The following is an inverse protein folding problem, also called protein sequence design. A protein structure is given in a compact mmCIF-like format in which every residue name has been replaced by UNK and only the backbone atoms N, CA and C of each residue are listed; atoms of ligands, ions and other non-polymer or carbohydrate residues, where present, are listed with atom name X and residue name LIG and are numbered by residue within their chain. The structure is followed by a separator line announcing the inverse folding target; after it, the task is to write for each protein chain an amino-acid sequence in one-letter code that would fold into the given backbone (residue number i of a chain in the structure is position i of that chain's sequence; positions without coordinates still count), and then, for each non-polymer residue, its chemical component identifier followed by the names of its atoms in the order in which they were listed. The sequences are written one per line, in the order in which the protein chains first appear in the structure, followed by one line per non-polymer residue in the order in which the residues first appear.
data_IF_320919671192
#
_entry.id   IF_320919671192
#
_cell.length_a   1.000
_cell.length_b   1.000
_cell.length_c   1.000
_cell.angle_alpha   90.00
_cell.angle_beta   90.00
_cell.angle_gamma   90.00
#
_symmetry.space_group_name_H-M   'P 1'
#
loop_
_entity.id
_entity.type
_entity.pdbx_description
1 polymer ?
#
# COMPACT_ATOMS: atom_id res chain seq x y z
N UNK A 1 -12.83 -2.97 9.53
CA UNK A 1 -11.74 -2.05 9.85
C UNK A 1 -11.30 -1.33 8.97
N UNK A 2 -11.05 -1.51 7.71
CA UNK A 2 -10.80 -0.09 6.14
C UNK A 2 -12.30 0.63 5.79
N UNK A 3 -12.17 1.91 5.51
CA UNK A 3 -12.82 2.58 4.92
C UNK A 3 -12.18 3.11 4.38
N UNK A 4 -13.40 4.12 3.05
CA UNK A 4 -12.61 5.12 2.52
C UNK A 4 -12.60 6.26 3.06
N UNK A 5 -10.73 6.70 2.76
CA UNK A 5 -10.57 7.95 3.54
C UNK A 5 -11.52 9.06 2.88
N UNK A 6 -11.31 10.02 3.64
CA UNK A 6 -11.89 11.34 3.68
C UNK A 6 -11.15 12.55 3.72
N UNK A 7 -11.10 13.54 3.22
CA UNK A 7 -10.34 14.84 3.16
C UNK A 7 -9.83 14.89 5.06
N UNK A 8 -10.38 14.91 6.02
CA UNK A 8 -9.68 15.16 7.05
C UNK A 8 -8.93 14.22 7.04
N UNK A 9 -8.08 13.02 6.92
CA UNK A 9 -7.68 12.25 7.13
C UNK A 9 -6.47 12.22 6.39
N UNK A 10 -6.26 13.35 5.74
CA UNK A 10 -4.81 14.16 4.97
C UNK A 10 -3.84 13.42 5.67
N UNK A 11 -3.87 14.59 6.82
CA UNK A 11 -2.91 15.05 7.58
C UNK A 11 -2.34 13.75 8.48
N UNK A 12 -2.80 12.91 9.25
CA UNK A 12 -2.76 11.33 9.83
C UNK A 12 -2.31 10.41 8.58
N UNK A 13 -2.84 10.35 7.51
CA UNK A 13 -2.42 9.76 6.07
C UNK A 13 -0.92 10.24 5.79
N UNK A 14 -0.22 11.44 6.07
CA UNK A 14 0.68 12.22 5.72
C UNK A 14 2.10 11.93 6.35
N UNK A 15 1.38 11.78 7.59
CA UNK A 15 2.47 11.22 8.85
C UNK A 15 2.74 9.77 8.78
N UNK A 16 1.63 8.88 8.43
CA UNK A 16 2.16 7.31 8.36
C UNK A 16 3.19 7.55 6.76
N UNK A 17 2.42 8.28 5.60
CA UNK A 17 3.36 7.88 4.34
C UNK A 17 4.58 8.27 4.36
N UNK A 18 4.89 9.47 5.57
CA UNK A 18 6.37 9.92 5.66
C UNK A 18 7.01 9.02 6.01
N UNK A 19 6.53 8.19 7.52
CA UNK A 19 7.45 7.30 7.74
C UNK A 19 7.58 5.69 7.09
N UNK A 20 6.76 5.54 6.36
CA UNK A 20 7.51 4.70 5.07
C UNK A 20 8.69 4.87 4.48
N UNK A 21 7.83 6.37 3.49
CA UNK A 21 9.09 7.32 2.18
C UNK A 21 10.31 7.46 3.22
N UNK A 22 10.17 7.77 4.36
CA UNK A 22 11.84 7.94 5.34
C UNK A 22 13.12 6.43 4.78
N UNK A 23 11.69 5.51 5.49
CA UNK A 23 12.95 4.29 4.93
C UNK A 23 12.80 3.86 3.48
N UNK A 24 12.18 4.18 2.89
CA UNK A 24 13.08 4.08 1.54
C UNK A 24 13.72 4.73 0.80
N UNK A 25 13.94 6.13 1.35
CA UNK A 25 14.85 7.20 1.58
C UNK A 25 16.10 6.48 1.53
N UNK A 26 16.57 5.88 2.45
CA UNK A 26 17.43 4.91 3.88
C UNK A 26 17.93 4.29 2.51
N UNK A 27 17.03 3.04 2.24
CA UNK A 27 17.41 2.14 1.33
C UNK A 27 17.70 2.14 -0.16
N UNK A 28 17.22 3.29 -0.52
CA UNK A 28 17.31 3.85 -2.01
C UNK A 28 17.85 5.14 -2.10
N UNK A 29 18.83 6.16 -1.42
CA UNK A 29 19.03 7.54 -1.66
C UNK A 29 19.15 7.82 -3.38
N UNK A 30 19.42 6.46 -3.92
CA UNK A 30 19.74 6.79 -5.38
C UNK A 30 18.51 7.00 -6.21
N UNK A 31 17.51 6.61 -5.42
CA UNK A 31 15.99 7.07 -5.95
C UNK A 31 14.93 7.69 -5.65
N UNK A 32 15.19 7.38 -4.05
CA UNK A 32 13.74 8.44 -3.17
C UNK A 32 15.00 9.54 -2.65
N UNK A 33 13.82 10.47 -2.90
CA UNK A 33 14.57 11.93 -2.24
C UNK A 33 14.45 12.31 -0.96
N UNK A 34 14.10 12.60 0.40
CA UNK A 34 12.91 13.50 1.14
C UNK A 34 12.22 13.83 0.82
N UNK A 35 11.07 14.55 1.18
CA UNK A 35 9.83 14.86 0.76
C UNK A 35 9.11 15.42 2.09
N UNK A 36 8.77 16.58 2.21
CA UNK A 36 7.66 16.96 3.43
C UNK A 36 6.27 16.41 3.35
N UNK A 37 5.45 17.13 2.21
CA UNK A 37 4.54 16.27 2.04
C UNK A 37 4.60 15.41 0.61
N UNK A 38 4.01 14.19 1.37
CA UNK A 38 3.65 13.03 0.15
C UNK A 38 2.38 12.99 -0.26
N UNK A 39 1.15 13.26 0.54
CA UNK A 39 -0.07 13.87 -0.35
C UNK A 39 -0.06 15.54 -0.46
N UNK A 40 -0.26 16.04 -1.08
CA UNK A 40 -1.07 17.38 -1.68
C UNK A 40 -2.71 17.10 -1.26
N UNK A 41 -3.17 18.35 -1.43
CA UNK A 41 -4.54 18.06 -1.22
C UNK A 41 -5.24 17.74 -2.52
N UNK A 42 -4.64 18.25 -3.83
CA UNK A 42 -4.61 17.74 -5.18
C UNK A 42 -4.74 16.26 -5.05
N UNK A 43 -3.50 15.96 -4.72
CA UNK A 43 -3.27 14.32 -5.24
C UNK A 43 -4.38 13.52 -4.40
N UNK A 44 -4.08 13.66 -2.65
CA UNK A 44 -5.51 13.02 -2.22
C UNK A 44 -6.68 12.99 -2.83
N UNK A 45 -7.32 14.52 -2.51
CA UNK A 45 -8.77 14.35 -3.79
C UNK A 45 -8.90 13.57 -4.75
N UNK A 46 -7.99 13.42 -5.20
CA UNK A 46 -7.71 12.32 -6.53
C UNK A 46 -8.40 11.09 -6.35
N UNK A 47 -6.84 10.46 -5.51
CA UNK A 47 -7.15 9.31 -5.03
C UNK A 47 -8.45 9.29 -4.00
N UNK A 48 -8.97 9.83 -3.11
CA UNK A 48 -10.36 9.33 -2.34
C UNK A 48 -11.31 9.75 -3.94
N UNK A 49 -11.50 10.74 -4.72
CA UNK A 49 -12.26 10.78 -6.03
C UNK A 49 -12.71 9.39 -6.60
N UNK A 50 -11.04 8.91 -6.83
CA UNK A 50 -10.87 7.45 -7.79
C UNK A 50 -10.79 6.27 -6.43
N UNK A 51 -11.23 6.24 -5.28
CA UNK A 51 -11.63 5.13 -4.99
C UNK A 51 -10.43 4.32 -4.29
N UNK A 52 -9.07 4.99 -4.27
CA UNK A 52 -7.68 4.22 -4.40
C UNK A 52 -7.41 3.85 -2.99
N UNK A 53 -7.48 5.29 -1.70
CA UNK A 53 -7.23 5.26 -0.54
C UNK A 53 -8.14 5.16 0.34
N UNK A 54 -7.79 4.37 1.18
CA UNK A 54 -8.56 3.67 2.71
C UNK A 54 -7.58 3.75 4.01
N UNK A 55 -8.53 4.00 4.37
CA UNK A 55 -7.72 3.94 6.39
C UNK A 55 -8.53 2.79 7.00
N UNK A 56 -7.39 2.76 7.90
CA UNK A 56 -7.68 1.46 8.77
C UNK A 56 -7.61 2.83 9.98
N UNK A 57 -9.09 2.64 11.03
CA UNK A 57 -9.65 3.69 12.24
C UNK A 57 -9.74 2.93 13.22
N UNK A 58 -8.85 3.13 14.68
CA UNK A 58 -8.82 2.24 15.74
C UNK A 58 -9.54 3.48 16.91
N UNK A 59 -10.53 3.55 17.35
CA UNK A 59 -10.82 4.61 18.13
C UNK A 59 -10.95 5.88 17.88
N UNK A 60 -11.30 5.87 16.60
CA UNK A 60 -11.56 7.08 16.28
C UNK A 60 -10.03 7.54 15.18
N UNK A 61 -8.89 7.10 15.48
CA UNK A 61 -7.66 7.31 15.22
C UNK A 61 -7.01 6.91 14.16
N UNK A 62 -6.21 7.29 12.72
CA UNK A 62 -5.98 6.47 11.27
C UNK A 62 -4.85 6.10 11.94
N UNK A 63 -4.87 4.28 12.01
CA UNK A 63 -4.06 3.76 12.17
C UNK A 63 -3.10 3.29 11.68
N UNK A 64 -3.41 3.09 10.46
CA UNK A 64 -3.28 3.20 8.88
C UNK A 64 -3.38 3.18 7.72
N UNK A 65 -3.12 3.24 6.93
CA UNK A 65 -3.53 3.65 4.99
C UNK A 65 -2.85 2.60 3.92
N UNK A 66 -3.78 2.48 2.96
CA UNK A 66 -3.55 1.58 2.17
C UNK A 66 -3.98 2.41 0.81
N UNK A 67 -3.00 2.79 -0.21
CA UNK A 67 -3.75 2.98 -1.38
C UNK A 67 -3.56 1.78 -2.74
N UNK A 68 -4.57 1.70 -3.15
CA UNK A 68 -5.13 0.54 -3.97
C UNK A 68 -5.03 1.06 -5.40
N UNK A 69 -4.98 0.47 -6.29
CA UNK A 69 -5.43 0.39 -7.86
C UNK A 69 -5.78 -1.13 -8.52
N UNK A 70 -6.54 -1.33 -9.21
CA UNK A 70 -6.91 -1.98 -10.24
C UNK A 70 -6.29 -2.51 -11.36
N UNK A 71 -5.75 -3.46 -12.05
CA UNK A 71 -5.26 -3.73 -13.26
C UNK A 71 -5.82 -4.81 -14.02
N UNK A 72 -6.72 -4.71 -15.36
CA UNK A 72 -7.10 -5.81 -16.17
C UNK A 72 -6.11 -5.99 -17.39
N UNK A 73 -6.24 -7.37 -17.28
CA UNK A 73 -5.23 -8.33 -18.18
C UNK A 73 -5.77 -9.11 -19.21
N UNK A 74 -6.35 -8.54 -20.30
CA UNK A 74 -6.87 -8.50 -21.73
C UNK A 74 -6.56 -8.09 -22.74
N UNK A 75 -5.46 -9.56 -23.37
CA UNK A 75 -4.72 -9.32 -24.74
C UNK A 75 -3.91 -10.60 -25.10
N UNK A 76 -3.91 -10.39 -26.80
CA UNK A 76 -3.30 -12.07 -26.96
C UNK A 76 -1.80 -12.43 -26.07
N UNK A 77 -2.17 -13.57 -26.04
CA UNK A 77 -1.17 -14.78 -25.15
C UNK A 77 -1.18 -14.53 -23.82
N UNK A 78 -1.82 -13.60 -22.74
CA UNK A 78 -2.19 -13.32 -21.44
C UNK A 78 -3.40 -13.96 -20.82
N UNK A 79 -3.25 -14.83 -19.82
CA UNK A 79 -5.00 -14.97 -19.52
C UNK A 79 -5.71 -13.98 -18.77
N UNK A 80 -7.15 -13.71 -19.21
CA UNK A 80 -7.89 -12.70 -18.56
C UNK A 80 -7.98 -12.58 -17.28
N UNK A 81 -7.49 -11.66 -16.56
CA UNK A 81 -7.95 -11.37 -14.90
C UNK A 81 -8.19 -9.72 -14.72
N UNK A 82 -8.29 -9.65 -13.24
CA UNK A 82 -8.61 -8.57 -13.23
C UNK A 82 -7.27 -8.86 -11.68
N UNK A 83 -6.27 -7.49 -11.34
CA UNK A 83 -5.45 -7.53 -10.55
C UNK A 83 -5.80 -6.31 -9.46
N UNK A 84 -5.60 -6.63 -8.32
CA UNK A 84 -5.61 -5.20 -7.18
C UNK A 84 -4.00 -5.41 -6.44
N UNK A 85 -3.83 -3.86 -6.80
CA UNK A 85 -2.01 -3.31 -6.91
C UNK A 85 -2.48 -2.91 -5.31
N UNK A 86 -1.41 -3.01 -4.39
CA UNK A 86 -1.59 -2.49 -3.04
C UNK A 86 -0.04 -1.39 -3.72
N UNK A 87 -0.40 -0.27 -3.98
CA UNK A 87 0.70 0.63 -3.95
C UNK A 87 1.32 1.13 -2.65
N UNK A 88 0.61 1.30 -1.67
CA UNK A 88 1.53 1.86 -1.11
C UNK A 88 0.78 0.84 0.48
N UNK A 89 1.11 1.28 1.98
CA UNK A 89 0.64 0.23 2.96
C UNK A 89 1.52 0.47 3.86
N UNK A 90 0.87 1.29 5.30
CA UNK A 90 1.82 1.81 6.13
C UNK A 90 0.71 1.70 7.60
N UNK A 91 1.30 0.92 8.56
CA UNK A 91 1.02 1.51 9.89
C UNK A 91 1.51 2.42 10.98
N UNK A 92 0.97 3.28 11.22
CA UNK A 92 1.68 4.33 12.30
C UNK A 92 2.11 3.20 13.73
N UNK A 93 3.67 4.23 13.87
CA UNK A 93 4.28 3.25 14.08
C UNK A 93 3.83 3.22 16.01
N UNK A 94 2.92 3.91 16.44
CA UNK A 94 2.72 3.29 17.69
C UNK A 94 1.47 2.88 17.71
N UNK A 95 0.84 2.01 16.57
CA UNK A 95 -0.22 0.84 16.31
C UNK A 95 0.72 -0.62 15.88
N UNK A 96 1.77 -0.35 15.55
CA UNK A 96 2.25 -1.67 15.15
C UNK A 96 2.52 -2.67 16.59
N UNK A 97 2.75 -3.75 15.51
CA UNK A 97 2.88 -4.76 16.74
C UNK A 97 1.21 -5.76 17.46
N UNK A 98 -0.03 -4.65 17.05
CA UNK A 98 -0.93 -5.13 17.50
C UNK A 98 -1.94 -5.15 16.61
N UNK A 99 -1.36 -6.25 15.55
CA UNK A 99 -2.38 -7.09 14.46
C UNK A 99 -3.03 -5.90 13.54
N UNK A 100 -3.11 -5.05 13.73
CA UNK A 100 -3.74 -3.68 12.63
C UNK A 100 -3.30 -4.38 11.15
N UNK A 101 -2.15 -4.54 10.81
CA UNK A 101 -1.59 -4.65 9.34
C UNK A 101 -1.93 -5.76 9.07
N UNK A 102 -1.99 -6.88 9.33
CA UNK A 102 -2.80 -8.33 9.68
C UNK A 102 -4.37 -7.93 9.19
N UNK A 103 -5.02 -7.12 10.20
CA UNK A 103 -6.87 -7.16 9.95
C UNK A 103 -6.96 -6.10 8.27
N UNK A 104 -5.62 -5.40 8.43
CA UNK A 104 -6.34 -4.41 6.72
C UNK A 104 -5.94 -5.55 5.92
N UNK A 105 -4.70 -6.23 6.01
CA UNK A 105 -4.85 -7.28 4.47
C UNK A 105 -5.82 -7.86 4.58
N UNK A 106 -6.47 -8.54 5.41
CA UNK A 106 -7.72 -9.46 5.32
C UNK A 106 -8.90 -8.42 4.73
N UNK A 107 -8.98 -7.32 5.21
CA UNK A 107 -9.89 -6.42 4.43
C UNK A 107 -9.83 -6.05 3.35
N UNK A 108 -8.56 -5.95 2.82
CA UNK A 108 -7.47 -5.70 1.02
C UNK A 108 -8.34 -6.85 0.64
N UNK A 109 -8.09 -7.58 0.93
CA UNK A 109 -7.94 -9.48 0.25
C UNK A 109 -10.12 -9.47 -0.28
N UNK A 110 -10.76 -9.23 0.96
CA UNK A 110 -12.30 -8.51 0.87
C UNK A 110 -12.91 -8.03 -0.26
N UNK A 111 -12.05 -6.76 -0.38
CA UNK A 111 -12.55 -5.82 -1.20
C UNK A 111 -11.88 -6.08 -2.32
N UNK A 112 -10.96 -6.85 -2.66
CA UNK A 112 -10.22 -7.17 -4.33
C UNK A 112 -11.32 -8.51 -4.61
N UNK A 113 -11.78 -9.11 -3.93
CA UNK A 113 -12.83 -10.03 -4.03
C UNK A 113 -14.36 -9.39 -4.21
N UNK A 114 -14.56 -8.56 -4.17
CA UNK A 114 -15.47 -7.38 -4.33
C UNK A 114 -15.46 -7.11 -5.02
N UNK A 115 -14.30 -6.32 -5.75
CA UNK A 115 -14.03 -5.63 -7.19
C UNK A 115 -13.48 -6.82 -8.08
N UNK A 116 -14.07 -8.25 -8.28
CA UNK A 116 -13.70 -9.11 -9.25
C UNK A 116 -12.30 -9.42 -9.56
N UNK A 117 -11.26 -9.10 -8.54
CA UNK A 117 -10.09 -9.27 -8.65
C UNK A 117 -9.44 -11.08 -8.36
N UNK A 118 -8.69 -11.61 -8.78
CA UNK A 118 -8.71 -12.70 -8.88
C UNK A 118 -7.02 -12.97 -7.91
N UNK A 119 -6.57 -11.71 -8.04
CA UNK A 119 -4.91 -11.88 -7.16
C UNK A 119 -4.82 -10.19 -6.61
N UNK A 120 -4.02 -10.67 -5.73
CA UNK A 120 -3.26 -9.31 -4.84
C UNK A 120 -1.71 -8.88 -5.37
N UNK A 121 -1.39 -8.23 -5.71
CA UNK A 121 0.05 -7.58 -5.97
C UNK A 121 0.92 -6.73 -5.46
N UNK A 122 1.62 -6.58 -5.03
CA UNK A 122 2.35 -5.32 -4.03
C UNK A 122 3.93 -5.31 -4.91
N UNK A 123 4.75 -4.17 -4.78
CA UNK A 123 6.01 -4.41 -4.89
C UNK A 123 6.86 -4.26 -3.18
N UNK A 124 8.24 -5.25 -2.72
CA UNK A 124 8.46 -4.66 -1.93
C UNK A 124 10.23 -4.86 -2.33
N UNK A 125 11.08 -3.92 -1.20
CA UNK A 125 12.12 -3.95 -1.22
C UNK A 125 12.71 -4.98 -0.66
N UNK A 126 13.74 -5.87 -1.02
CA UNK A 126 14.17 -6.86 -0.29
C UNK A 126 15.56 -6.86 1.01
N UNK A 127 15.58 -5.72 0.88
CA UNK A 127 16.00 -4.74 2.58
C UNK A 127 14.72 -4.87 3.56
N UNK A 128 13.78 -4.61 3.06
CA UNK A 128 13.47 -4.70 3.90
C UNK A 128 12.31 -5.77 4.64
N UNK A 129 13.30 -6.64 5.03
CA UNK A 129 13.10 -8.01 5.43
C UNK A 129 11.68 -7.81 6.57
N UNK A 130 11.80 -7.12 7.47
CA UNK A 130 10.37 -7.13 8.19
C UNK A 130 9.23 -6.80 7.55
N UNK A 131 9.04 -6.34 6.26
CA UNK A 131 7.57 -6.73 5.58
C UNK A 131 7.29 -7.58 4.66
N UNK A 132 8.78 -7.81 3.80
CA UNK A 132 8.69 -9.41 3.27
C UNK A 132 8.19 -10.38 3.99
N UNK A 133 8.48 -10.66 4.72
CA UNK A 133 8.29 -11.56 6.28
C UNK A 133 6.55 -11.76 6.76
N UNK A 134 6.29 -10.25 6.82
CA UNK A 134 4.69 -9.46 7.29
C UNK A 134 4.21 -10.31 5.73
N UNK A 135 4.47 -10.10 4.41
CA UNK A 135 3.69 -10.36 3.37
C UNK A 135 4.00 -11.73 3.10
N UNK A 136 4.63 -12.26 3.45
CA UNK A 136 5.21 -13.91 3.55
C UNK A 136 3.75 -14.37 4.57
N UNK A 137 3.90 -13.94 5.30
CA UNK A 137 2.68 -14.73 6.77
C UNK A 137 1.19 -14.60 6.07
N UNK A 138 1.04 -13.24 5.44
CA UNK A 138 -0.27 -12.96 5.01
C UNK A 138 -0.74 -13.57 3.37
N UNK A 139 0.16 -14.94 2.94
CA UNK A 139 0.17 -15.67 1.88
C UNK A 139 0.67 -15.07 0.53
N UNK A 140 1.42 -13.77 0.86
CA UNK A 140 2.09 -13.58 -0.34
C UNK A 140 3.01 -13.95 -1.16
N UNK A 141 3.48 -14.67 -2.30
CA UNK A 141 4.92 -15.15 -2.86
C UNK A 141 5.60 -14.55 -4.01
N UNK A 142 6.73 -14.73 -3.94
CA UNK A 142 7.82 -14.16 -5.07
C UNK A 142 7.17 -14.25 -6.38
N UNK A 143 6.75 -13.22 -6.84
CA UNK A 143 6.01 -13.88 -8.18
C UNK A 143 7.02 -13.68 -9.58
N UNK A 144 7.91 -12.63 -9.21
CA UNK A 144 9.15 -11.92 -10.26
C UNK A 144 9.92 -11.40 -9.26
N UNK A 145 11.36 -11.13 -10.10
CA UNK A 145 12.41 -10.39 -9.71
C UNK A 145 12.38 -9.05 -10.57
N UNK A 146 12.87 -8.00 -9.99
CA UNK A 146 13.11 -6.71 -10.37
C UNK A 146 14.93 -6.65 -10.55
N UNK A 147 15.68 -6.48 -11.48
CA UNK A 147 17.24 -6.30 -11.58
C UNK A 147 17.39 -4.77 -12.47
N UNK A 148 18.90 -4.47 -11.58
CA UNK A 148 18.96 -3.13 -12.16
C UNK A 148 20.30 -2.85 -11.77
N UNK A 149 21.21 -2.59 -13.35
CA UNK A 149 22.40 -2.52 -13.42
C UNK A 149 22.59 -0.97 -13.99
N UNK A 150 23.63 -0.20 -12.70
CA UNK A 150 24.34 1.42 -13.27
C UNK A 150 25.24 1.42 -14.33
N UNK A 151 24.95 2.32 -15.14
CA UNK A 151 25.68 2.15 -16.37
C UNK A 151 26.69 3.05 -15.85
#
# INVERSE_FOLDING_TARGET
MLELATTADREAVNIIAKQVHDLHVTWRPDIYAPVDVHYTEKRFAEAIRNRQLYVAKLAGEVAGFVALNTCSYDWPGVVKRRVMIVEEFGVHECFRGHGIGKAMMEDIHALAKAFGCTDLQLRVYPQNDAAVGFYQQCGFQIQNIGMQKKI
#
